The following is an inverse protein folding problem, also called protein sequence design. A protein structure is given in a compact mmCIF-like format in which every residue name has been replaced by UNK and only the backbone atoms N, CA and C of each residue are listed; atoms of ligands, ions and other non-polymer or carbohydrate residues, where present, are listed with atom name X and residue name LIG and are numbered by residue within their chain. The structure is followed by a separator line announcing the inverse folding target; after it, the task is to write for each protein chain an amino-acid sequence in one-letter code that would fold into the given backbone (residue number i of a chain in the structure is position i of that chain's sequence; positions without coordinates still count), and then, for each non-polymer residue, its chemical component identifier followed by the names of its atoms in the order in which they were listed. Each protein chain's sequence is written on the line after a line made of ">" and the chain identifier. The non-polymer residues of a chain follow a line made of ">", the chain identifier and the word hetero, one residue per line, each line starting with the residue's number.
data_IF_469595462059
#
_entry.id   IF_469595462059
#
_cell.length_a   1.000
_cell.length_b   1.000
_cell.length_c   1.000
_cell.angle_alpha   90.00
_cell.angle_beta   90.00
_cell.angle_gamma   90.00
#
_symmetry.space_group_name_H-M   'P 1'
#
loop_
_entity.id
_entity.type
_entity.pdbx_description
1 polymer ?
#
# COMPACT_ATOMS: atom_id res chain seq x y z
N UNK A 1 -14.41 17.61 45.14
CA UNK A 1 -13.14 16.73 45.37
C UNK A 1 -13.88 15.39 45.37
N UNK A 2 -13.30 14.62 44.68
CA UNK A 2 -13.82 12.69 44.63
C UNK A 2 -12.98 12.40 45.46
N UNK A 3 -14.20 11.54 46.08
CA UNK A 3 -13.32 10.65 47.24
C UNK A 3 -12.41 9.58 46.24
N UNK A 4 -11.10 9.24 46.95
CA UNK A 4 -10.32 8.41 46.03
C UNK A 4 -10.58 6.92 45.75
N UNK A 5 -11.53 6.46 45.93
CA UNK A 5 -12.05 5.07 45.48
C UNK A 5 -13.27 5.67 43.94
N UNK A 6 -13.76 6.56 44.13
CA UNK A 6 -14.20 6.83 42.87
C UNK A 6 -13.54 7.01 41.54
N UNK A 7 -12.05 7.61 41.75
CA UNK A 7 -11.34 7.79 40.58
C UNK A 7 -10.71 6.85 40.07
N UNK A 8 -10.38 5.63 41.14
CA UNK A 8 -9.63 4.32 41.06
C UNK A 8 -10.82 3.59 39.59
N UNK A 9 -12.18 3.50 40.43
CA UNK A 9 -13.34 2.62 39.83
C UNK A 9 -13.41 3.36 38.48
N UNK A 10 -13.86 4.81 38.32
CA UNK A 10 -13.62 5.20 36.85
C UNK A 10 -12.79 4.74 36.04
N UNK A 11 -11.64 4.98 36.42
CA UNK A 11 -10.51 4.17 36.13
C UNK A 11 -10.04 2.78 35.12
N UNK A 12 -10.50 2.07 36.14
CA UNK A 12 -11.06 0.77 36.03
C UNK A 12 -11.72 0.94 34.30
N UNK A 13 -12.78 1.44 34.66
CA UNK A 13 -14.40 1.16 33.78
C UNK A 13 -13.74 2.15 32.62
N UNK A 14 -12.75 3.22 32.59
CA UNK A 14 -12.76 3.54 30.97
C UNK A 14 -11.36 2.57 30.98
N UNK A 15 -10.64 2.12 31.14
CA UNK A 15 -9.99 1.24 30.87
C UNK A 15 -9.95 0.09 30.30
N UNK A 16 -11.25 -0.65 30.89
CA UNK A 16 -12.18 -1.70 30.09
C UNK A 16 -12.61 -1.12 29.03
N UNK A 17 -13.47 -0.21 28.72
CA UNK A 17 -13.98 0.41 27.64
C UNK A 17 -12.66 0.60 26.61
N UNK A 18 -11.87 1.17 26.97
CA UNK A 18 -11.01 0.85 25.68
C UNK A 18 -9.88 -0.20 25.17
N UNK A 19 -9.93 -1.25 26.35
CA UNK A 19 -9.88 -2.71 25.73
C UNK A 19 -10.51 -2.90 25.17
N UNK A 20 -12.19 -2.76 25.38
CA UNK A 20 -12.77 -3.67 24.62
C UNK A 20 -13.16 -2.85 23.01
N UNK A 21 -13.22 -1.45 22.80
CA UNK A 21 -12.60 -0.67 21.85
C UNK A 21 -11.45 -1.15 21.17
N UNK A 22 -10.44 -1.70 21.41
CA UNK A 22 -9.41 -2.18 21.34
C UNK A 22 -9.58 -3.70 20.55
N UNK A 23 -10.36 -4.65 21.27
CA UNK A 23 -10.81 -5.97 20.70
C UNK A 23 -11.65 -5.85 19.58
N UNK A 24 -12.52 -5.47 19.52
CA UNK A 24 -13.24 -5.43 18.48
C UNK A 24 -12.41 -4.68 16.98
N UNK A 25 -11.74 -3.20 17.72
CA UNK A 25 -10.66 -2.66 15.91
C UNK A 25 -9.83 -3.95 15.66
N UNK A 26 -9.45 -4.93 16.75
CA UNK A 26 -8.60 -5.89 15.93
C UNK A 26 -8.99 -6.86 15.07
N UNK A 27 -10.31 -7.26 15.62
CA UNK A 27 -11.32 -8.05 14.82
C UNK A 27 -11.60 -7.59 13.60
N UNK A 28 -11.93 -6.47 13.80
CA UNK A 28 -12.50 -5.69 12.45
C UNK A 28 -11.37 -5.00 11.65
N UNK A 29 -10.13 -5.09 11.64
CA UNK A 29 -9.05 -5.27 10.86
C UNK A 29 -8.62 -7.16 10.22
N UNK A 30 -8.78 -7.84 11.24
CA UNK A 30 -8.79 -9.38 10.54
C UNK A 30 -10.21 -9.90 9.95
N UNK A 31 -11.14 -8.81 9.63
CA UNK A 31 -12.13 -9.35 8.83
C UNK A 31 -11.72 -8.62 7.78
N UNK A 32 -11.59 -7.41 7.77
CA UNK A 32 -11.12 -6.35 6.56
C UNK A 32 -9.98 -6.93 5.54
N UNK A 33 -9.15 -7.44 6.50
CA UNK A 33 -7.81 -8.30 6.00
C UNK A 33 -8.27 -9.56 5.06
N UNK A 34 -8.99 -10.01 5.81
CA UNK A 34 -9.58 -11.59 5.05
C UNK A 34 -10.40 -11.15 3.89
N UNK A 35 -11.32 -10.16 3.46
CA UNK A 35 -11.80 -9.47 2.65
C UNK A 35 -10.84 -9.11 1.54
N UNK A 36 -10.12 -8.68 1.83
CA UNK A 36 -8.84 -8.22 1.03
C UNK A 36 -8.05 -9.10 0.41
N UNK A 37 -7.75 -10.22 0.71
CA UNK A 37 -7.27 -11.43 0.79
C UNK A 37 -7.91 -12.17 -0.33
N UNK A 38 -9.12 -12.43 0.05
CA UNK A 38 -10.15 -13.21 -0.75
C UNK A 38 -9.99 -12.24 -2.06
N UNK A 39 -10.19 -11.53 -2.07
CA UNK A 39 -10.67 -10.13 -3.32
C UNK A 39 -9.22 -10.52 -4.65
N UNK A 40 -8.03 -10.67 -3.74
CA UNK A 40 -6.68 -10.95 -4.46
C UNK A 40 -6.80 -12.54 -5.47
N UNK A 41 -7.91 -13.58 -4.59
CA UNK A 41 -8.30 -14.91 -4.97
C UNK A 41 -7.11 -15.93 -4.19
N UNK A 42 -6.14 -14.84 -3.04
CA UNK A 42 -5.98 -16.25 -1.79
C UNK A 42 -4.48 -15.09 -1.44
N UNK A 43 -4.13 -15.84 -0.40
CA UNK A 43 -2.94 -15.50 0.09
C UNK A 43 -1.74 -15.88 -0.64
N UNK A 44 -1.79 -16.23 -1.52
CA UNK A 44 -0.13 -15.99 -2.56
C UNK A 44 -0.21 -14.99 -3.52
N UNK A 45 -1.32 -14.96 -3.79
CA UNK A 45 -1.74 -13.66 -4.59
C UNK A 45 -2.00 -12.43 -4.21
N UNK A 46 -2.35 -12.17 -3.03
CA UNK A 46 -2.44 -10.95 -1.61
C UNK A 46 -0.55 -10.44 -1.74
N UNK A 47 -0.01 -11.89 -1.37
CA UNK A 47 1.62 -11.45 -1.30
C UNK A 47 2.60 -11.05 -2.74
N UNK A 48 2.03 -11.43 -3.77
CA UNK A 48 2.28 -11.26 -4.74
C UNK A 48 1.94 -9.17 -4.74
N UNK A 49 0.58 -9.66 -4.73
CA UNK A 49 0.57 -7.82 -5.09
C UNK A 49 1.19 -6.76 -4.29
N UNK A 50 1.69 -7.33 -2.89
CA UNK A 50 2.40 -6.61 -2.25
C UNK A 50 3.49 -6.40 -2.63
N UNK A 51 4.29 -7.52 -2.98
CA UNK A 51 5.79 -7.31 -3.63
C UNK A 51 5.63 -6.66 -4.69
N UNK A 52 4.59 -6.80 -5.67
CA UNK A 52 4.77 -6.30 -7.08
C UNK A 52 4.42 -4.61 -6.95
N UNK A 53 4.07 -4.30 -5.99
CA UNK A 53 3.27 -3.14 -5.83
C UNK A 53 4.31 -2.18 -4.97
N UNK A 54 4.75 -2.39 -3.99
CA UNK A 54 6.03 -2.06 -2.82
C UNK A 54 7.37 -2.67 -3.07
N UNK A 55 7.51 -3.53 -4.28
CA UNK A 55 9.31 -3.75 -4.33
C UNK A 55 9.87 -4.90 -3.46
N UNK A 56 9.21 -4.71 -2.54
CA UNK A 56 9.14 -5.42 -0.87
C UNK A 56 9.16 -7.35 -0.89
N UNK A 57 9.85 -8.03 -0.20
CA UNK A 57 10.18 -9.27 -0.36
C UNK A 57 8.74 -10.24 0.31
N UNK A 58 7.64 -10.05 -0.21
CA UNK A 58 6.55 -10.53 0.54
C UNK A 58 6.04 -11.69 0.00
N UNK A 59 5.68 -12.97 1.02
CA UNK A 59 5.91 -14.16 0.37
C UNK A 59 4.20 -14.65 1.22
N UNK A 60 3.74 -15.91 0.80
CA UNK A 60 2.55 -16.20 1.56
C UNK A 60 2.57 -16.89 3.15
N UNK A 61 3.78 -16.60 3.34
CA UNK A 61 3.55 -17.21 4.97
C UNK A 61 3.96 -15.75 5.56
N UNK A 62 3.85 -14.61 5.11
CA UNK A 62 3.86 -13.29 5.71
C UNK A 62 2.32 -12.65 5.78
N UNK A 63 1.64 -13.17 4.69
CA UNK A 63 -0.17 -13.41 5.14
C UNK A 63 -0.65 -14.15 5.81
N UNK A 64 0.21 -15.08 5.59
CA UNK A 64 -0.68 -16.10 6.78
C UNK A 64 -0.27 -15.85 8.32
N UNK A 65 0.85 -15.20 8.43
CA UNK A 65 1.36 -14.67 9.76
C UNK A 65 0.12 -13.00 9.95
N UNK A 66 0.03 -12.62 8.90
CA UNK A 66 -0.88 -11.76 9.36
C UNK A 66 -2.81 -11.90 9.77
N UNK A 67 -3.02 -12.90 9.21
CA UNK A 67 -4.46 -13.60 9.64
C UNK A 67 -4.49 -13.81 10.94
N UNK A 68 -2.92 -14.49 11.39
CA UNK A 68 -3.22 -14.90 12.44
C UNK A 68 -2.89 -13.90 13.77
N UNK A 69 -2.93 -11.96 13.70
CA UNK A 69 -3.17 -11.45 14.18
C UNK A 69 -1.71 -10.52 14.34
N UNK A 70 -0.64 -11.17 13.56
CA UNK A 70 0.92 -10.57 13.28
C UNK A 70 0.79 -9.19 12.50
N UNK A 71 1.32 -7.84 12.30
CA UNK A 71 0.98 -6.90 11.76
C UNK A 71 -0.13 -6.84 10.83
N UNK A 72 -1.33 -7.26 11.52
CA UNK A 72 -2.76 -7.40 10.74
C UNK A 72 -3.10 -6.60 9.99
N UNK A 73 -2.64 -4.71 10.80
CA UNK A 73 -2.78 -3.95 10.50
C UNK A 73 -2.43 -2.99 8.96
N UNK A 74 -1.03 -3.51 9.39
CA UNK A 74 0.20 -2.87 8.22
C UNK A 74 -0.39 -3.41 6.94
N UNK A 75 -0.13 -4.67 7.22
CA UNK A 75 -0.71 -6.14 5.68
C UNK A 75 -1.95 -5.01 5.28
N UNK A 76 -3.44 -5.44 5.79
CA UNK A 76 -4.07 -4.74 5.30
C UNK A 76 -4.18 -3.46 4.81
N UNK A 77 -3.93 -2.53 5.05
CA UNK A 77 -3.38 -1.01 4.98
C UNK A 77 -2.53 -0.85 3.91
N UNK A 78 -1.83 -1.90 3.63
CA UNK A 78 -0.54 -2.09 2.17
C UNK A 78 -1.10 -2.93 1.26
N UNK A 79 -2.22 -3.90 1.16
CA UNK A 79 -3.19 -4.10 0.33
C UNK A 79 -4.43 -3.54 0.03
N UNK A 80 -4.90 -2.69 0.92
CA UNK A 80 -5.89 -1.91 0.70
C UNK A 80 -5.52 -0.85 -0.17
N UNK A 81 -3.99 0.22 -0.36
CA UNK A 81 -4.15 0.90 -1.37
C UNK A 81 -3.46 0.14 -2.50
N UNK A 82 -2.76 -0.61 -2.50
CA UNK A 82 -2.52 -1.25 -3.70
C UNK A 82 -3.52 -1.58 -4.50
N UNK A 83 -4.69 -2.73 -3.85
CA UNK A 83 -5.48 -2.81 -4.52
C UNK A 83 -6.85 -1.50 -5.38
N UNK A 84 -6.48 -0.51 -4.42
CA UNK A 84 -7.55 0.35 -4.55
C UNK A 84 -6.56 1.53 -5.73
N UNK A 85 -5.28 1.77 -6.10
CA UNK A 85 -4.64 1.60 -6.68
C UNK A 85 -4.85 1.16 -8.29
N UNK A 86 -4.53 -0.22 -7.94
CA UNK A 86 -4.88 -1.05 -9.12
C UNK A 86 -6.18 -1.50 -9.53
N UNK A 87 -7.31 -1.22 -9.11
CA UNK A 87 -8.76 -1.29 -9.79
C UNK A 87 -8.75 -0.29 -10.71
N UNK A 88 -8.54 1.28 -10.61
CA UNK A 88 -8.64 2.13 -11.42
C UNK A 88 -8.47 1.12 -13.01
N UNK A 89 -9.51 1.61 -13.85
CA UNK A 89 -9.40 0.53 -14.85
C UNK A 89 -8.05 1.38 -16.09
N UNK A 90 -7.45 2.22 -15.71
CA UNK A 90 -6.50 2.68 -16.58
C UNK A 90 -5.31 2.47 -15.75
N UNK A 91 -4.87 1.93 -14.55
CA UNK A 91 -4.41 1.53 -13.91
C UNK A 91 -3.84 0.11 -13.82
N UNK A 92 -4.43 -1.25 -14.05
CA UNK A 92 -4.16 -2.14 -14.60
C UNK A 92 -3.31 -2.18 -16.02
N UNK A 93 -3.79 -1.31 -17.02
CA UNK A 93 -3.19 -1.73 -18.01
C UNK A 93 -1.91 -0.32 -18.20
N UNK A 94 -1.75 0.72 -17.55
CA UNK A 94 -0.69 1.57 -17.03
C UNK A 94 0.54 0.25 -16.68
N UNK A 95 0.13 -0.41 -15.52
CA UNK A 95 0.79 -1.12 -14.30
C UNK A 95 1.55 -2.12 -15.71
N UNK A 96 0.56 -2.95 -16.46
CA UNK A 96 1.18 -4.23 -17.23
C UNK A 96 1.93 -3.31 -18.43
N UNK A 97 2.14 -2.41 -18.85
CA UNK A 97 2.87 -1.30 -19.68
C UNK A 97 3.92 -0.96 -18.88
N UNK A 98 3.95 -0.47 -17.90
CA UNK A 98 4.88 -0.30 -16.89
C UNK A 98 6.31 -1.50 -16.65
N UNK A 99 5.58 -2.58 -16.57
CA UNK A 99 6.21 -3.94 -15.77
C UNK A 99 6.67 -4.56 -17.55
N UNK A 100 6.24 -4.12 -18.74
CA UNK A 100 6.21 -4.53 -19.67
C UNK A 100 7.97 -3.57 -20.31
N UNK A 101 7.64 -2.23 -19.51
CA UNK A 101 8.61 -1.43 -20.03
C UNK A 101 9.97 -1.56 -18.74
N UNK A 102 9.86 -1.55 -18.08
CA UNK A 102 10.92 -1.47 -16.93
C UNK A 102 11.41 -2.88 -16.37
N UNK A 103 10.94 -4.00 -16.86
CA UNK A 103 10.50 -5.25 -16.12
C UNK A 103 10.41 -4.97 -14.89
N UNK A 104 9.92 -4.27 -13.89
CA UNK A 104 9.31 -4.36 -12.64
C UNK A 104 8.43 -3.19 -12.60
N UNK A 105 7.53 -2.55 -11.68
CA UNK A 105 6.46 -2.07 -11.46
C UNK A 105 7.30 -1.04 -10.62
N UNK A 106 7.61 0.08 -10.74
CA UNK A 106 8.53 1.63 -9.78
C UNK A 106 7.79 2.15 -9.22
N UNK A 107 8.38 1.72 -7.93
CA UNK A 107 7.80 2.52 -6.67
C UNK A 107 7.53 4.24 -5.99
N UNK A 108 6.86 4.52 -5.57
CA UNK A 108 6.77 6.29 -5.29
C UNK A 108 8.60 6.21 -4.40
N UNK A 109 8.79 7.44 -5.16
CA UNK A 109 10.24 8.03 -4.85
C UNK A 109 11.14 6.96 -5.25
N UNK A 110 11.49 5.90 -6.54
CA UNK A 110 12.32 5.47 -7.05
C UNK A 110 13.09 6.59 -8.23
N UNK A 111 14.63 6.35 -7.89
CA UNK A 111 15.27 6.93 -9.16
C UNK A 111 14.97 6.69 -10.73
N UNK A 112 15.15 7.96 -11.24
CA UNK A 112 14.46 7.70 -12.84
C UNK A 112 15.31 8.95 -13.16
N UNK A 113 16.58 8.73 -14.51
CA UNK A 113 16.79 9.23 -15.33
C UNK A 113 16.21 9.69 -16.46
N UNK A 114 15.56 10.96 -16.40
CA UNK A 114 14.91 11.94 -17.76
C UNK A 114 15.94 13.12 -18.40
N UNK A 115 15.94 12.47 -19.88
CA UNK A 115 16.58 13.23 -20.79
C UNK A 115 18.14 13.46 -19.86
N UNK A 116 18.95 12.44 -19.28
CA UNK A 116 20.32 12.75 -18.87
C UNK A 116 20.26 13.43 -17.17
N UNK A 117 18.69 14.10 -16.80
CA UNK A 117 19.14 14.45 -15.57
C UNK A 117 18.24 13.85 -14.54
N UNK A 118 18.94 13.40 -13.49
CA UNK A 118 18.52 12.95 -12.18
C UNK A 118 16.90 13.39 -11.83
N UNK A 119 15.82 12.12 -11.19
CA UNK A 119 14.77 12.50 -10.87
C UNK A 119 14.20 11.20 -9.99
N UNK A 120 13.11 12.09 -9.39
CA UNK A 120 11.70 11.19 -8.62
C UNK A 120 11.07 10.56 -9.10
N UNK A 121 11.01 9.42 -9.48
CA UNK A 121 9.65 8.74 -9.78
C UNK A 121 8.14 9.28 -8.35
N UNK A 122 7.08 9.92 -9.45
CA UNK A 122 6.52 9.66 -8.13
C UNK A 122 5.06 9.27 -8.68
N UNK A 123 4.60 8.78 -9.83
CA UNK A 123 3.57 8.03 -10.33
C UNK A 123 3.00 7.89 -11.53
N UNK A 124 2.84 7.11 -12.59
CA UNK A 124 2.47 7.45 -13.38
C UNK A 124 0.28 6.86 -14.20
N UNK A 125 0.67 7.41 -14.81
CA UNK A 125 -0.88 7.22 -15.44
C UNK A 125 -0.99 6.74 -17.20
N UNK A 126 -2.22 6.30 -17.46
CA UNK A 126 -2.26 6.06 -19.09
C UNK A 126 -2.74 7.34 -19.47
N UNK A 127 -2.70 8.18 -20.90
CA UNK A 127 -3.29 9.04 -21.49
C UNK A 127 -4.16 8.33 -23.05
N UNK A 128 -4.50 8.35 -23.46
CA UNK A 128 -5.06 7.84 -24.62
C UNK A 128 -4.00 6.72 -25.30
N UNK A 129 -3.81 5.89 -24.29
CA UNK A 129 -2.73 4.30 -24.63
C UNK A 129 -1.13 4.78 -24.32
N UNK A 130 -0.81 6.41 -24.15
CA UNK A 130 0.61 6.80 -23.69
C UNK A 130 1.20 6.58 -22.40
N UNK A 131 2.02 5.68 -21.59
CA UNK A 131 2.13 6.18 -20.47
C UNK A 131 3.23 7.02 -20.75
N UNK A 132 2.19 7.57 -19.38
CA UNK A 132 3.08 9.15 -18.99
C UNK A 132 3.44 8.71 -17.25
N UNK A 133 4.57 9.47 -16.85
CA UNK A 133 5.17 9.48 -16.05
C UNK A 133 5.40 10.43 -15.01
N UNK A 134 5.15 10.66 -13.92
CA UNK A 134 4.98 12.18 -12.72
C UNK A 134 6.53 11.61 -12.38
N UNK A 135 7.58 12.50 -12.34
CA UNK A 135 8.77 12.71 -11.99
C UNK A 135 8.93 13.98 -11.35
N UNK A 136 9.88 13.93 -10.21
CA UNK A 136 10.36 15.73 -9.51
C UNK A 136 11.78 15.58 -9.94
N UNK A 137 12.31 16.49 -11.15
CA UNK A 137 13.36 16.86 -11.63
C UNK A 137 14.11 18.28 -11.47
N UNK A 138 15.08 18.85 -10.66
CA UNK A 138 15.74 19.97 -11.09
C UNK A 138 14.41 20.76 -9.87
N UNK A 139 13.77 20.35 -9.31
CA UNK A 139 13.03 21.14 -7.99
C UNK A 139 11.69 21.18 -8.49
N UNK A 140 11.33 20.66 -9.73
CA UNK A 140 9.94 20.90 -10.90
C UNK A 140 9.12 19.95 -10.63
N UNK A 141 7.56 19.75 -10.86
CA UNK A 141 7.17 18.78 -10.79
C UNK A 141 6.72 18.36 -12.59
N UNK A 142 7.41 17.32 -13.63
CA UNK A 142 7.11 17.23 -14.64
C UNK A 142 5.62 15.94 -15.06
N UNK A 143 5.66 15.98 -16.18
CA UNK A 143 4.84 14.72 -16.52
C UNK A 143 5.63 14.61 -17.70
N UNK A 144 6.00 12.96 -18.10
CA UNK A 144 6.85 13.00 -19.13
C UNK A 144 6.17 11.43 -19.83
N UNK A 145 6.67 11.32 -20.86
CA UNK A 145 6.30 9.94 -21.62
C UNK A 145 7.23 8.91 -21.15
N UNK A 146 7.13 7.90 -21.01
CA UNK A 146 7.56 6.34 -20.09
C UNK A 146 8.76 6.26 -20.97
N UNK A 147 8.67 5.94 -22.42
CA UNK A 147 10.05 6.31 -23.16
C UNK A 147 11.12 7.16 -23.26
N UNK A 148 10.65 7.86 -22.43
CA UNK A 148 12.29 9.32 -22.01
C UNK A 148 12.33 8.81 -20.81
N UNK A 149 12.01 7.97 -20.50
CA UNK A 149 12.51 7.76 -18.43
C UNK A 149 13.39 6.20 -18.63
N UNK A 150 14.28 6.40 -18.25
CA UNK A 150 14.96 5.20 -17.46
C UNK A 150 15.07 5.12 -16.26
N UNK A 151 14.58 3.56 -15.75
CA UNK A 151 14.61 3.30 -14.43
C UNK A 151 16.26 3.23 -14.08
N UNK A 152 16.94 4.18 -12.62
CA UNK A 152 18.03 3.58 -12.23
C UNK A 152 18.01 2.38 -11.11
#
# INVERSE_FOLDING_TARGET
>A
MFKKNELVSLSDEWASKRSAIQERHHDLILISLDELINECGGQEQAAAVIRNFYGLPCVQGTISKARKGANALKIRSQLRFAINTIKEPQSVQAQTKMINHFGRLPVHHDFVCVDGELGLFLGFGLLSRTLQIQVFVGGEFKTVNANEVELI
#
